data_IF_219270331097
#
_entry.id   IF_219270331097
#
_cell.length_a   1.000
_cell.length_b   1.000
_cell.length_c   1.000
_cell.angle_alpha   90.00
_cell.angle_beta   90.00
_cell.angle_gamma   90.00
#
_symmetry.space_group_name_H-M   'P 1'
#
loop_
_entity.id
_entity.type
_entity.pdbx_description
1 polymer ?
#
# COMPACT_ATOMS: atom_id res chain seq x y z
N UNK A 1 -12.89 -23.20 3.25
CA UNK A 1 -11.87 -23.29 2.26
C UNK A 1 -12.37 -21.94 1.44
N UNK A 2 -13.77 -22.03 0.90
CA UNK A 2 -13.99 -21.28 0.12
C UNK A 2 -14.01 -19.57 0.38
N UNK A 3 -14.24 -19.15 1.93
CA UNK A 3 -13.89 -17.87 2.43
C UNK A 3 -12.91 -17.48 2.24
N UNK A 4 -11.03 -18.03 2.36
CA UNK A 4 -10.22 -17.42 2.15
C UNK A 4 -10.13 -17.36 0.77
N UNK A 5 -10.71 -18.16 -0.28
CA UNK A 5 -10.23 -17.66 -2.15
C UNK A 5 -10.77 -16.23 -1.75
N UNK A 6 -12.38 -16.23 -1.75
CA UNK A 6 -12.81 -14.43 -2.33
C UNK A 6 -12.38 -13.40 -1.13
N UNK A 7 -11.45 -13.33 -0.38
CA UNK A 7 -10.79 -12.13 0.28
C UNK A 7 -9.53 -12.07 -0.68
N UNK A 8 -8.77 -13.10 -1.18
CA UNK A 8 -7.65 -12.70 -1.69
C UNK A 8 -8.32 -12.65 -3.42
N UNK A 9 -9.01 -12.58 -3.60
CA UNK A 9 -9.15 -12.19 -5.26
C UNK A 9 -9.89 -10.46 -5.10
N UNK A 10 -10.65 -10.53 -4.05
CA UNK A 10 -11.00 -9.53 -3.99
C UNK A 10 -9.66 -8.41 -3.55
N UNK A 11 -8.48 -8.66 -2.94
CA UNK A 11 -7.55 -7.79 -2.83
C UNK A 11 -6.68 -7.90 -3.87
N UNK A 12 -6.59 -8.82 -4.90
CA UNK A 12 -5.80 -9.12 -5.92
C UNK A 12 -6.58 -7.85 -7.58
N UNK A 13 -7.62 -7.82 -6.83
CA UNK A 13 -8.48 -6.90 -7.70
C UNK A 13 -8.27 -5.19 -7.50
N UNK A 14 -8.33 -4.95 -6.22
CA UNK A 14 -7.96 -3.51 -5.50
C UNK A 14 -6.57 -3.40 -5.64
N UNK A 15 -5.83 -4.22 -5.82
CA UNK A 15 -4.24 -3.73 -5.92
C UNK A 15 -4.35 -3.38 -7.61
N UNK A 16 -4.87 -4.26 -8.41
CA UNK A 16 -4.87 -3.96 -10.11
C UNK A 16 -5.76 -2.39 -10.45
N UNK A 17 -6.57 -2.55 -9.64
CA UNK A 17 -7.65 -1.40 -9.46
C UNK A 17 -6.64 0.02 -9.59
N UNK A 18 -5.59 -0.12 -8.02
CA UNK A 18 -4.82 1.19 -7.94
C UNK A 18 -3.98 1.45 -8.93
N UNK A 19 -3.43 0.13 -9.23
CA UNK A 19 -1.99 0.23 -10.60
C UNK A 19 -2.86 0.65 -11.74
N UNK A 20 -3.90 0.41 -12.34
CA UNK A 20 -4.64 0.91 -13.22
C UNK A 20 -4.72 2.48 -13.52
N UNK A 21 -5.36 2.64 -12.06
CA UNK A 21 -5.72 3.92 -12.38
C UNK A 21 -4.25 5.11 -11.77
N UNK A 22 -3.15 4.48 -11.39
CA UNK A 22 -2.20 5.22 -11.56
C UNK A 22 -1.26 5.46 -12.92
N UNK A 23 -1.31 4.09 -13.64
CA UNK A 23 -0.86 4.05 -15.58
C UNK A 23 -1.46 5.25 -15.94
N UNK A 24 -2.88 5.17 -15.46
CA UNK A 24 -3.79 5.93 -16.43
C UNK A 24 -3.50 7.78 -16.37
N UNK A 25 -2.85 8.14 -14.96
CA UNK A 25 -2.76 9.30 -14.49
C UNK A 25 -1.23 9.26 -14.96
N UNK A 26 -0.83 8.53 -14.98
CA UNK A 26 0.94 8.78 -15.18
C UNK A 26 1.18 8.55 -17.16
N UNK A 27 0.24 8.17 -17.87
CA UNK A 27 -0.08 8.17 -19.44
C UNK A 27 0.27 7.13 -19.48
N UNK A 28 0.78 5.86 -18.87
CA UNK A 28 1.21 4.83 -19.42
C UNK A 28 0.43 3.65 -19.46
N UNK A 29 -1.07 4.20 -20.04
CA UNK A 29 -1.80 3.02 -20.41
C UNK A 29 -1.85 3.24 -22.27
N UNK A 30 -1.48 2.49 -23.30
CA UNK A 30 -1.39 3.04 -24.73
C UNK A 30 -2.22 2.57 -24.88
N UNK A 31 -2.91 3.71 -25.60
CA UNK A 31 -3.94 3.30 -26.52
C UNK A 31 -3.73 3.64 -28.04
N UNK A 32 -3.96 2.64 -29.47
CA UNK A 32 -3.01 2.83 -30.54
C UNK A 32 -4.95 2.72 -31.33
N UNK A 33 -4.19 2.21 -32.50
CA UNK A 33 -5.08 2.16 -33.35
C UNK A 33 -6.16 0.92 -33.64
N UNK A 34 -5.38 -0.07 -33.57
CA UNK A 34 -5.42 -1.86 -33.12
C UNK A 34 -5.38 -2.56 -32.18
N UNK A 35 -4.65 -1.61 -30.94
CA UNK A 35 -4.56 -2.21 -29.16
C UNK A 35 -4.30 -1.21 -28.41
N UNK A 36 -4.97 -1.94 -27.17
CA UNK A 36 -4.57 -0.63 -26.32
C UNK A 36 -3.69 -2.20 -25.16
N UNK A 37 -2.52 -1.00 -24.52
CA UNK A 37 -1.48 -1.98 -23.59
C UNK A 37 -1.26 -1.96 -22.58
N UNK A 38 -0.88 -1.80 -21.24
CA UNK A 38 -0.51 -1.53 -20.29
C UNK A 38 0.57 -2.48 -19.60
N UNK A 39 1.42 -1.83 -18.88
CA UNK A 39 2.74 -2.99 -18.00
C UNK A 39 1.67 -3.22 -16.41
N UNK A 40 1.59 -3.81 -15.99
CA UNK A 40 0.97 -4.47 -15.10
C UNK A 40 1.66 -4.73 -13.78
N UNK A 41 2.71 -4.06 -13.79
CA UNK A 41 3.74 -4.25 -12.90
C UNK A 41 3.78 -5.97 -11.93
N UNK A 42 2.96 -6.37 -12.97
CA UNK A 42 3.75 -7.98 -12.41
C UNK A 42 4.55 -8.65 -13.09
N UNK A 43 5.54 -9.72 -12.75
CA UNK A 43 6.70 -10.34 -12.81
C UNK A 43 6.16 -12.22 -13.18
N UNK A 44 6.76 -13.25 -14.35
CA UNK A 44 6.55 -14.05 -14.21
C UNK A 44 7.82 -14.67 -13.84
N UNK A 45 7.93 -16.14 -13.58
CA UNK A 45 9.08 -16.79 -12.81
C UNK A 45 10.13 -16.21 -12.78
N UNK A 46 10.41 -15.72 -14.41
CA UNK A 46 11.95 -15.41 -14.55
C UNK A 46 11.82 -13.34 -14.05
N UNK A 47 11.25 -13.44 -13.71
CA UNK A 47 10.90 -11.84 -13.05
C UNK A 47 10.87 -10.93 -14.32
N UNK A 48 10.48 -11.76 -15.73
CA UNK A 48 10.16 -10.60 -17.00
C UNK A 48 8.92 -9.96 -16.73
N UNK A 49 8.45 -8.56 -17.28
CA UNK A 49 7.48 -7.85 -17.10
C UNK A 49 6.57 -8.61 -17.69
N UNK A 50 5.12 -8.32 -17.11
CA UNK A 50 3.46 -8.99 -17.62
C UNK A 50 2.54 -8.01 -17.98
N UNK A 51 2.53 -7.44 -19.35
CA UNK A 51 1.72 -6.47 -19.74
C UNK A 51 0.41 -7.11 -20.25
N UNK A 52 -0.75 -6.61 -19.81
CA UNK A 52 -1.84 -6.34 -20.18
C UNK A 52 -2.26 -6.17 -21.64
N UNK A 53 -2.56 -6.80 -22.27
CA UNK A 53 -2.82 -6.79 -23.93
C UNK A 53 -4.32 -6.88 -24.40
N UNK A 54 -4.95 -5.57 -25.31
CA UNK A 54 -6.30 -5.85 -25.55
C UNK A 54 -6.14 -5.43 -27.04
N UNK A 55 -7.51 -5.80 -27.54
CA UNK A 55 -7.70 -5.54 -28.88
C UNK A 55 -8.98 -4.80 -29.06
N UNK A 56 -9.32 -4.36 -29.93
CA UNK A 56 -11.13 -4.05 -30.38
C UNK A 56 -11.78 -4.67 -30.18
N UNK A 57 -13.29 -4.13 -29.41
CA UNK A 57 -14.30 -4.90 -28.59
C UNK A 57 -14.96 -4.61 -30.12
N UNK A 58 -15.20 -6.20 -30.70
CA UNK A 58 -16.23 -6.12 -32.30
C UNK A 58 -17.66 -6.01 -31.85
N UNK A 59 -17.83 -6.43 -30.38
CA UNK A 59 -19.56 -6.13 -30.00
C UNK A 59 -19.53 -5.00 -30.11
N UNK A 60 -20.81 -4.75 -30.62
CA UNK A 60 -21.76 -3.36 -30.74
C UNK A 60 -22.30 -2.53 -29.00
N UNK A 61 -21.85 -1.48 -28.68
CA UNK A 61 -22.04 -1.07 -26.99
C UNK A 61 -21.71 -1.66 -25.79
N UNK A 62 -20.64 -2.21 -26.25
CA UNK A 62 -19.82 -2.59 -25.08
C UNK A 62 -18.74 -1.70 -25.01
N UNK A 63 -17.48 -1.82 -23.75
CA UNK A 63 -16.41 -1.10 -23.82
C UNK A 63 -15.56 -0.99 -24.79
N UNK A 64 -14.15 -0.07 -25.66
CA UNK A 64 -14.15 -0.46 -26.40
C UNK A 64 -13.01 -1.33 -26.78
N UNK A 65 -12.31 -1.82 -25.74
CA UNK A 65 -11.01 -2.53 -25.75
C UNK A 65 -11.70 -4.27 -25.09
N UNK A 66 -11.90 -4.92 -25.80
CA UNK A 66 -11.53 -6.33 -25.20
C UNK A 66 -9.92 -7.25 -25.08
N UNK A 67 -9.96 -7.55 -23.87
CA UNK A 67 -8.90 -7.83 -23.03
C UNK A 67 -8.84 -9.17 -24.07
N UNK A 68 -7.15 -9.12 -24.89
CA UNK A 68 -6.98 -10.60 -25.37
C UNK A 68 -6.25 -11.37 -24.40
N UNK A 69 -4.86 -10.81 -23.77
CA UNK A 69 -4.23 -11.47 -22.75
C UNK A 69 -3.19 -11.13 -21.65
N UNK A 70 -2.30 -11.67 -21.61
CA UNK A 70 -1.41 -11.37 -20.58
C UNK A 70 0.18 -11.83 -21.69
N UNK A 71 0.96 -11.16 -21.67
CA UNK A 71 2.35 -11.31 -22.76
C UNK A 71 3.25 -10.54 -21.59
N UNK A 72 4.30 -11.64 -22.30
CA UNK A 72 5.71 -11.30 -21.95
C UNK A 72 6.21 -9.97 -23.10
N UNK A 73 6.88 -9.33 -22.98
CA UNK A 73 7.97 -8.46 -23.78
C UNK A 73 8.32 -9.68 -25.14
N UNK A 74 8.90 -10.85 -25.00
CA UNK A 74 8.93 -11.34 -25.73
C UNK A 74 8.02 -11.67 -26.80
N UNK A 75 6.73 -12.47 -26.25
CA UNK A 75 5.36 -12.26 -27.43
C UNK A 75 5.25 -11.06 -27.85
N UNK A 76 4.95 -9.98 -27.53
CA UNK A 76 4.44 -9.02 -28.11
C UNK A 76 5.66 -8.44 -29.20
N UNK A 77 6.85 -8.49 -28.83
CA UNK A 77 7.81 -8.14 -29.99
C UNK A 77 7.63 -9.06 -31.23
N UNK A 78 7.28 -10.25 -31.25
CA UNK A 78 6.58 -11.11 -32.13
C UNK A 78 5.61 -10.38 -32.83
N UNK A 79 4.33 -10.00 -32.43
CA UNK A 79 3.41 -9.29 -32.62
C UNK A 79 3.71 -7.99 -33.24
N UNK A 80 5.06 -7.22 -33.19
CA UNK A 80 5.57 -6.19 -34.01
C UNK A 80 5.52 -5.38 -33.13
N UNK A 81 5.00 -5.20 -32.04
CA UNK A 81 5.14 -3.93 -31.09
C UNK A 81 6.53 -4.05 -30.21
N UNK A 82 7.01 -3.23 -30.54
CA UNK A 82 8.91 -2.79 -30.71
C UNK A 82 8.60 -1.96 -28.99
N UNK A 83 7.53 -1.08 -28.85
CA UNK A 83 7.69 0.02 -28.34
C UNK A 83 6.73 -0.66 -26.84
N UNK A 84 7.05 -0.68 -25.31
CA UNK A 84 6.33 -0.96 -24.66
C UNK A 84 6.07 -0.06 -23.01
N UNK A 85 4.84 0.23 -22.75
CA UNK A 85 4.40 1.27 -21.88
C UNK A 85 6.04 0.58 -19.98
N UNK A 86 5.83 1.44 -19.48
CA UNK A 86 6.63 1.47 -18.09
C UNK A 86 5.90 1.22 -17.22
N UNK A 87 6.03 0.44 -15.84
CA UNK A 87 5.22 0.34 -14.66
C UNK A 87 4.75 1.82 -14.38
N UNK A 88 3.92 1.16 -13.77
CA UNK A 88 3.29 2.98 -12.39
C UNK A 88 4.47 3.14 -11.73
N UNK A 89 5.14 4.50 -11.49
CA UNK A 89 5.84 4.86 -10.58
C UNK A 89 5.14 5.05 -9.28
N UNK A 90 5.21 4.58 -7.89
CA UNK A 90 4.89 4.69 -6.93
C UNK A 90 6.04 5.50 -5.77
N UNK A 91 6.93 5.30 -6.28
CA UNK A 91 8.12 6.05 -5.59
C UNK A 91 9.15 6.91 -6.26
N UNK A 92 9.14 7.84 -6.00
CA UNK A 92 9.53 9.32 -6.82
C UNK A 92 11.16 9.24 -6.00
N UNK A 93 11.35 9.49 -4.91
CA UNK A 93 12.59 9.41 -3.63
C UNK A 93 12.37 8.20 -3.11
N UNK A 94 13.74 7.43 -3.39
CA UNK A 94 13.60 6.47 -2.74
C UNK A 94 13.82 6.38 -0.86
N UNK A 95 13.93 7.91 -0.70
CA UNK A 95 14.35 8.32 1.06
C UNK A 95 13.12 8.52 1.63
N UNK A 96 11.78 8.43 1.00
CA UNK A 96 10.73 8.21 1.58
C UNK A 96 10.34 7.28 2.01
N UNK A 97 10.73 5.57 1.15
CA UNK A 97 11.12 4.63 2.13
C UNK A 97 11.35 4.33 3.48
N UNK A 98 11.86 5.20 4.07
CA UNK A 98 13.10 4.55 5.03
C UNK A 98 12.89 6.51 6.32
N UNK A 99 12.26 5.64 7.60
CA UNK A 99 11.88 6.21 8.58
C UNK A 99 13.01 7.21 9.20
N UNK A 100 13.17 8.31 8.87
CA UNK A 100 14.11 9.32 9.40
C UNK A 100 13.63 9.66 10.80
N UNK A 101 14.23 8.57 11.84
CA UNK A 101 14.51 8.56 13.63
C UNK A 101 14.52 10.07 14.31
N UNK A 102 15.28 10.98 13.49
CA UNK A 102 15.77 12.36 14.22
C UNK A 102 14.85 13.14 13.84
N UNK A 103 13.64 12.67 13.43
CA UNK A 103 12.47 13.56 12.94
C UNK A 103 11.25 13.22 14.11
N UNK A 104 10.73 14.62 14.65
CA UNK A 104 9.12 13.97 15.45
C UNK A 104 8.05 13.83 14.92
N UNK A 105 7.51 13.20 15.75
CA UNK A 105 6.19 12.35 14.71
C UNK A 105 5.20 13.23 15.89
N UNK A 106 4.06 13.84 15.14
CA UNK A 106 2.88 14.18 15.96
C UNK A 106 1.91 13.87 15.42
N UNK A 107 0.91 12.90 16.69
CA UNK A 107 -0.19 12.54 16.49
C UNK A 107 -1.38 13.21 16.31
N UNK A 108 -2.20 13.02 15.51
CA UNK A 108 -3.14 13.64 15.10
C UNK A 108 -4.49 12.91 16.03
N UNK A 109 -4.71 13.87 17.49
CA UNK A 109 -5.31 13.14 18.48
C UNK A 109 -7.15 13.20 17.46
N UNK A 110 -7.26 14.25 17.54
CA UNK A 110 -8.40 14.61 16.82
C UNK A 110 -9.34 13.30 15.74
N UNK A 111 -8.22 13.15 14.92
CA UNK A 111 -8.64 12.48 14.09
C UNK A 111 -8.32 10.88 14.50
N UNK A 112 -7.38 10.36 15.07
CA UNK A 112 -7.47 9.06 15.85
C UNK A 112 -8.31 8.67 17.03
N UNK A 113 -9.06 9.63 17.32
CA UNK A 113 -9.56 9.53 18.49
C UNK A 113 -11.30 10.19 18.61
N UNK A 114 -11.18 11.10 17.65
CA UNK A 114 -12.26 11.79 17.18
C UNK A 114 -13.20 11.49 16.61
N UNK A 115 -12.82 10.72 15.21
CA UNK A 115 -13.35 10.19 14.22
C UNK A 115 -14.22 8.98 14.96
N UNK A 116 -15.28 8.74 14.62
CA UNK A 116 -15.77 7.55 14.50
C UNK A 116 -15.38 6.04 14.16
N UNK A 117 -14.94 5.84 13.13
CA UNK A 117 -14.42 5.21 12.43
C UNK A 117 -12.93 4.80 13.14
N UNK A 118 -12.05 6.18 13.08
CA UNK A 118 -10.85 5.60 13.39
C UNK A 118 -10.80 4.70 14.62
N UNK A 119 -11.60 5.85 15.55
CA UNK A 119 -11.58 5.23 17.26
C UNK A 119 -12.04 3.90 17.33
N UNK A 120 -13.09 3.41 16.32
CA UNK A 120 -13.69 2.08 16.24
C UNK A 120 -12.64 0.98 16.52
N UNK A 121 -11.77 1.62 15.30
CA UNK A 121 -10.20 0.64 14.96
C UNK A 121 -9.51 0.42 16.29
N UNK A 122 -9.36 1.11 17.40
CA UNK A 122 -8.54 1.04 18.44
C UNK A 122 -9.48 -0.01 20.01
N UNK A 123 -8.40 -0.84 20.31
CA UNK A 123 -9.04 -1.73 21.63
C UNK A 123 -9.82 -0.56 22.39
N UNK A 124 -10.96 -1.88 22.85
CA UNK A 124 -11.75 -1.16 23.31
C UNK A 124 -11.19 -0.23 24.68
N UNK A 125 -10.32 -1.19 25.51
CA UNK A 125 -9.80 -0.86 26.84
C UNK A 125 -8.85 0.35 26.78
N UNK A 126 -8.46 1.17 25.85
CA UNK A 126 -7.61 2.29 25.46
C UNK A 126 -8.88 3.15 24.90
N UNK A 127 -9.78 2.67 24.07
CA UNK A 127 -10.84 3.85 23.42
C UNK A 127 -11.60 4.40 24.53
N UNK A 128 -12.36 3.39 25.45
CA UNK A 128 -12.76 4.02 26.40
C UNK A 128 -12.06 4.83 27.55
N UNK A 129 -10.63 4.37 27.59
CA UNK A 129 -10.00 4.76 28.84
C UNK A 129 -9.64 6.64 29.16
N UNK A 130 -10.19 7.03 30.01
CA UNK A 130 -9.67 8.62 30.47
C UNK A 130 -8.07 8.85 30.06
N UNK A 131 -7.15 7.98 30.44
CA UNK A 131 -5.81 8.41 29.89
C UNK A 131 -5.31 8.08 28.43
N UNK A 132 -5.92 7.63 27.60
CA UNK A 132 -6.00 6.89 26.21
C UNK A 132 -4.96 7.95 25.52
N UNK A 133 -4.68 9.34 25.69
CA UNK A 133 -3.71 9.74 24.94
C UNK A 133 -2.03 9.70 25.57
N UNK A 134 -2.34 9.55 27.22
CA UNK A 134 -1.07 9.05 27.33
C UNK A 134 -0.41 7.67 26.98
N UNK A 135 -1.41 6.46 27.19
CA UNK A 135 -0.72 5.42 26.67
C UNK A 135 -0.81 5.43 25.08
N UNK A 136 -1.02 6.23 24.31
CA UNK A 136 -0.64 6.34 22.88
C UNK A 136 0.86 6.79 22.76
N UNK A 137 0.74 8.07 23.51
CA UNK A 137 2.37 8.65 23.61
C UNK A 137 3.20 7.69 24.03
N UNK A 138 3.26 6.64 25.05
CA UNK A 138 4.09 5.71 25.24
C UNK A 138 4.43 4.12 24.45
N UNK A 139 3.03 4.38 23.75
CA UNK A 139 3.56 2.95 22.66
C UNK A 139 4.00 4.13 21.96
N UNK A 140 3.59 5.19 21.38
CA UNK A 140 4.67 6.11 20.30
C UNK A 140 5.88 6.01 20.56
N UNK A 141 6.26 6.05 21.90
CA UNK A 141 8.01 6.33 22.58
C UNK A 141 8.85 5.16 22.22
N UNK A 142 7.61 3.75 22.65
CA UNK A 142 8.30 2.47 22.29
C UNK A 142 8.93 2.46 20.92
N UNK A 143 7.93 3.03 19.98
CA UNK A 143 7.62 2.90 18.95
C UNK A 143 8.81 3.33 17.58
N UNK A 144 9.49 4.80 18.42
CA UNK A 144 10.71 5.14 18.24
C UNK A 144 11.84 4.27 18.32
N UNK A 145 11.95 4.00 20.03
CA UNK A 145 13.35 2.92 20.00
C UNK A 145 13.14 1.94 19.18
N UNK A 146 12.32 1.27 18.85
CA UNK A 146 11.95 -0.05 17.51
C UNK A 146 12.26 0.81 16.56
N UNK A 147 12.12 1.61 16.00
CA UNK A 147 12.87 1.94 14.48
C UNK A 147 14.38 2.37 14.65
N UNK A 148 14.62 3.27 16.06
CA UNK A 148 15.87 2.88 16.12
C UNK A 148 17.24 1.83 15.94
N UNK A 149 16.18 0.63 16.72
CA UNK A 149 16.91 -0.59 16.65
C UNK A 149 17.14 -1.22 15.35
N UNK A 150 15.76 -0.93 13.94
CA UNK A 150 16.12 -1.86 13.46
C UNK A 150 15.11 -0.54 12.41
N UNK A 151 15.37 -0.35 11.22
CA UNK A 151 15.15 0.83 10.09
C UNK A 151 13.96 0.19 9.65
N UNK A 152 13.59 -1.45 9.47
CA UNK A 152 12.58 -1.99 8.96
C UNK A 152 11.46 -1.81 9.42
N UNK A 153 11.20 -1.32 10.66
CA UNK A 153 10.48 -1.42 11.57
C UNK A 153 9.32 -0.43 10.95
N UNK A 154 9.56 0.64 10.42
CA UNK A 154 8.47 1.05 9.45
C UNK A 154 8.47 0.40 7.97
N UNK A 155 7.27 0.52 7.62
CA UNK A 155 6.80 -0.35 6.46
C UNK A 155 6.25 0.84 5.64
N UNK A 156 6.61 1.01 4.37
CA UNK A 156 5.81 2.03 3.54
C UNK A 156 4.73 1.66 2.91
N UNK A 157 3.52 2.45 2.71
CA UNK A 157 2.02 1.88 2.14
C UNK A 157 2.40 3.44 0.76
N UNK A 158 1.73 3.05 -0.03
CA UNK A 158 1.60 4.02 -1.00
C UNK A 158 -0.34 4.56 -0.58
N UNK A 159 -0.63 6.33 -0.60
CA UNK A 159 -1.93 6.08 -0.19
C UNK A 159 -2.08 7.78 -0.74
N UNK A 160 -3.21 7.72 -1.68
CA UNK A 160 -3.42 9.37 -2.16
C UNK A 160 -2.31 10.07 -2.54
N UNK A 161 -1.84 9.65 -3.57
CA UNK A 161 -0.93 9.96 -4.27
C UNK A 161 0.36 10.26 -2.94
N UNK A 162 0.67 9.35 -2.15
CA UNK A 162 2.19 9.91 -1.55
C UNK A 162 2.43 8.80 -0.72
N UNK A 163 3.51 8.40 -0.58
CA UNK A 163 4.07 7.62 0.41
C UNK A 163 4.05 7.96 2.17
N UNK A 164 3.86 6.95 2.79
CA UNK A 164 3.10 6.90 3.92
C UNK A 164 4.17 5.78 4.38
N UNK A 165 4.44 5.78 5.71
CA UNK A 165 4.99 5.04 6.60
C UNK A 165 4.69 4.42 7.85
N UNK A 166 4.31 3.33 7.85
CA UNK A 166 3.10 1.81 8.51
C UNK A 166 4.37 1.81 10.34
N UNK A 167 3.47 3.03 11.31
CA UNK A 167 4.47 2.53 12.49
C UNK A 167 3.27 1.25 13.57
N UNK A 168 4.24 0.55 13.82
CA UNK A 168 3.35 -0.41 15.07
C UNK A 168 3.59 0.58 16.41
N UNK A 169 1.96 0.15 16.44
CA UNK A 169 1.70 0.59 17.79
C UNK A 169 1.29 -0.76 18.59
N UNK A 170 2.34 -0.64 20.21
CA UNK A 170 1.66 -1.26 20.57
C UNK A 170 0.83 -1.06 22.29
N UNK A 171 -0.70 -0.87 21.82
CA UNK A 171 -1.12 -0.27 23.24
C UNK A 171 -1.69 -1.48 24.26
N UNK A 172 -1.70 -2.43 24.16
CA UNK A 172 -2.06 -3.46 25.46
C UNK A 172 -0.64 -4.44 25.76
N UNK A 173 0.17 -4.59 24.53
CA UNK A 173 1.35 -5.71 25.39
C UNK A 173 2.64 -5.54 24.37
N UNK A 174 4.01 -5.10 25.25
CA UNK A 174 4.91 -4.57 24.51
C UNK A 174 5.43 -5.43 23.45
N UNK A 175 5.91 -4.60 22.46
CA UNK A 175 6.38 -5.80 21.28
C UNK A 175 5.47 -6.71 20.38
N UNK A 176 4.02 -6.61 21.04
CA UNK A 176 2.68 -6.72 19.71
C UNK A 176 1.47 -6.00 19.24
N UNK A 177 2.47 -5.30 18.26
CA UNK A 177 1.30 -4.38 17.23
C UNK A 177 -0.17 -4.52 17.59
N UNK A 178 -1.08 -3.69 18.08
CA UNK A 178 -2.73 -4.14 18.05
C UNK A 178 -3.01 -2.77 16.74
N UNK A 179 -2.49 -2.00 16.37
CA UNK A 179 -2.66 -0.94 15.17
C UNK A 179 -1.42 -0.41 13.94
N UNK A 180 -1.31 -0.03 12.97
CA UNK A 180 -0.36 0.51 12.44
C UNK A 180 -0.79 2.09 12.58
N UNK A 181 0.07 2.86 13.31
CA UNK A 181 -0.42 3.82 12.62
C UNK A 181 0.81 4.63 11.41
N UNK A 182 -0.25 5.07 10.19
CA UNK A 182 0.00 5.73 9.05
C UNK A 182 0.95 7.10 9.05
N UNK A 183 1.97 6.89 9.09
CA UNK A 183 2.59 8.48 9.24
C UNK A 183 3.18 9.21 7.88
N UNK A 184 2.75 10.31 7.48
CA UNK A 184 3.38 11.18 6.80
C UNK A 184 4.42 12.13 6.55
N UNK A 185 5.30 12.10 6.00
CA UNK A 185 6.38 12.99 6.24
C UNK A 185 5.64 14.68 5.69
N UNK A 186 5.79 15.34 6.17
CA UNK A 186 5.23 16.81 6.16
C UNK A 186 6.06 17.39 4.96
N UNK A 187 6.26 18.40 3.71
CA UNK A 187 5.82 19.21 2.78
C UNK A 187 7.43 19.62 2.84
N UNK A 188 7.61 20.68 4.30
CA UNK A 188 8.87 21.03 4.37
C UNK A 188 9.97 20.20 5.24
N UNK A 189 9.48 18.41 5.20
CA UNK A 189 10.32 18.06 5.88
C UNK A 189 11.13 17.57 7.27
N UNK A 190 10.26 19.09 8.31
CA UNK A 190 10.49 18.43 9.30
C UNK A 190 9.99 17.77 10.61
N UNK A 191 9.27 16.75 9.87
CA UNK A 191 8.25 16.30 10.77
C UNK A 191 7.46 15.51 10.22
N UNK A 192 6.88 14.27 10.60
CA UNK A 192 5.95 13.17 10.73
C UNK A 192 4.73 13.60 11.10
N UNK A 193 3.30 13.44 10.47
CA UNK A 193 1.88 13.61 10.94
C UNK A 193 1.39 12.50 11.21
N UNK A 194 1.30 11.53 12.39
CA UNK A 194 0.80 10.58 12.97
C UNK A 194 -0.89 10.72 12.22
N UNK A 195 -1.42 10.52 11.46
CA UNK A 195 -2.81 10.71 10.75
C UNK A 195 -3.86 10.19 11.09
N UNK A 196 -3.60 8.99 11.09
CA UNK A 196 -4.73 7.54 11.27
C UNK A 196 -4.09 6.05 11.73
N UNK A 197 -4.70 5.57 11.87
CA UNK A 197 -4.80 4.12 12.57
C UNK A 197 -5.30 3.16 11.79
N UNK A 198 -4.84 2.24 11.11
CA UNK A 198 -4.95 1.32 10.82
C UNK A 198 -5.38 -0.23 11.65
N UNK A 199 -6.22 -0.75 10.91
CA UNK A 199 -5.92 -2.31 11.79
C UNK A 199 -4.46 -3.23 10.77
N UNK A 200 -4.40 -3.89 11.45
CA UNK A 200 -2.92 -4.82 10.84
C UNK A 200 -3.32 -5.20 9.88
N UNK A 201 -4.89 -5.85 9.51
CA UNK A 201 -4.92 -6.09 8.32
C UNK A 201 -5.15 -5.25 7.32
N UNK A 202 -5.87 -4.16 7.39
CA UNK A 202 -5.88 -2.72 6.59
C UNK A 202 -4.16 -2.53 6.13
N UNK A 203 -3.22 -2.22 7.01
CA UNK A 203 -2.14 -2.06 7.01
C UNK A 203 -1.62 -2.61 6.46
N UNK A 204 -1.28 -4.62 6.11
CA UNK A 204 -1.02 -5.58 5.91
C UNK A 204 -1.10 -5.30 3.84
N UNK A 205 -2.25 -5.01 3.84
CA UNK A 205 -3.43 -5.01 2.11
C UNK A 205 -2.57 -3.96 1.89
N UNK A 206 -2.27 -2.64 2.32
CA UNK A 206 -1.73 -1.30 1.92
C UNK A 206 -0.24 -1.54 0.91
N UNK A 207 0.66 -1.98 2.82
CA UNK A 207 1.64 -2.22 2.45
C UNK A 207 2.23 -2.99 1.29
N UNK A 208 1.57 -4.31 0.74
CA UNK A 208 1.59 -5.48 0.16
C UNK A 208 1.62 -4.93 -2.00
N UNK A 209 1.36 -3.27 -2.06
CA UNK A 209 1.48 -2.44 -2.99
C UNK A 209 3.11 -2.58 -3.09
N UNK A 210 3.69 -1.80 -2.26
CA UNK A 210 5.17 -1.63 -2.01
C UNK A 210 6.68 -2.92 -1.29
N UNK A 211 5.67 -3.71 -0.53
CA UNK A 211 7.05 -4.02 -0.42
C UNK A 211 6.20 -5.69 -0.28
N UNK A 212 7.05 -6.46 0.14
CA UNK A 212 6.77 -8.11 0.85
C UNK A 212 6.90 -7.80 2.47
N UNK A 213 6.05 -8.38 2.92
CA UNK A 213 5.63 -7.31 4.24
C UNK A 213 5.88 -9.42 5.01
N UNK A 214 6.24 -10.13 4.57
CA UNK A 214 6.20 -11.66 4.59
C UNK A 214 6.80 -11.92 6.25
N UNK A 215 7.62 -11.01 6.20
CA UNK A 215 8.56 -11.33 7.74
C UNK A 215 8.99 -10.15 8.23
N UNK A 216 7.47 -9.73 8.26
CA UNK A 216 7.39 -8.30 9.11
C UNK A 216 6.41 -8.38 10.64
N UNK A 217 6.44 -7.47 11.31
CA UNK A 217 5.79 -7.60 12.33
C UNK A 217 4.32 -7.51 11.82
N UNK A 218 3.81 -7.28 10.45
CA UNK A 218 2.52 -7.28 10.00
C UNK A 218 1.86 -8.70 9.81
N UNK A 219 2.80 -9.91 9.25
CA UNK A 219 2.07 -10.90 9.10
C UNK A 219 2.26 -11.57 10.45
N UNK A 220 3.01 -11.56 11.42
CA UNK A 220 2.90 -12.26 12.57
C UNK A 220 1.34 -12.63 13.52
N UNK A 221 0.93 -10.62 13.32
CA UNK A 221 -0.38 -10.52 13.22
C UNK A 221 -1.21 -10.98 13.11
N UNK A 222 -1.08 -11.28 11.92
CA UNK A 222 -2.54 -11.44 11.06
C UNK A 222 -2.92 -13.03 10.78
N UNK A 223 -1.60 -13.63 10.75
CA UNK A 223 -1.91 -15.24 10.90
C UNK A 223 -2.34 -15.57 12.57
N UNK A 224 -2.68 -15.08 13.46
CA UNK A 224 -3.27 -15.40 14.91
C UNK A 224 -4.78 -14.97 14.91
#
# INVERSE_FOLDING_TARGET
STRVRSSAASDVYKRQEHTFKRLYEEQKVWEKKNYAIFNTGLFNYYYQPIYAYFIPNLVPDRQPWFLDGFYTEYYLLKEGITCLPEKACYVENPSDLVFDTKLPVIPQYEHIFGDEENAARLPKEVRDSSMKMQLFDGALKQTKRMLEADYRTAIPQYYNHSIQLLLPICLRHPGKPDLALACMKTSDGSKYLGRTCLTLRMAYHNARLLARVDRSWLMTSVSA
#
